data_IF_155142658046
#
_entry.id   IF_155142658046
#
_cell.length_a   1.000
_cell.length_b   1.000
_cell.length_c   1.000
_cell.angle_alpha   90.00
_cell.angle_beta   90.00
_cell.angle_gamma   90.00
#
_symmetry.space_group_name_H-M   'P 1'
#
loop_
_entity.id
_entity.type
_entity.pdbx_description
1 polymer ?
#
# COMPACT_ATOMS: atom_id res chain seq x y z
N UNK A 1 -26.93 -0.84 13.25
CA UNK A 1 -26.89 -1.47 12.43
C UNK A 1 -25.91 -0.85 11.02
N UNK A 2 -24.77 -1.39 10.73
CA UNK A 2 -24.00 -0.62 9.39
C UNK A 2 -24.44 -0.79 8.16
N UNK A 3 -25.02 0.33 7.31
CA UNK A 3 -25.48 -0.30 5.90
C UNK A 3 -24.20 -0.58 4.86
N UNK A 4 -23.31 -0.11 5.61
CA UNK A 4 -22.03 -0.12 5.25
C UNK A 4 -21.18 -1.45 5.51
N UNK A 5 -20.75 -2.54 4.80
CA UNK A 5 -20.41 -3.57 5.71
C UNK A 5 -18.94 -3.90 5.32
N UNK A 6 -18.10 -3.65 4.06
CA UNK A 6 -17.13 -3.92 3.88
C UNK A 6 -16.56 -3.08 3.02
N UNK A 7 -15.04 -2.68 3.68
CA UNK A 7 -14.55 -1.54 2.98
C UNK A 7 -13.69 -2.49 1.61
N UNK A 8 -14.11 -1.79 0.51
CA UNK A 8 -13.28 -2.10 -0.75
C UNK A 8 -12.36 -0.50 -1.24
N UNK A 9 -10.87 -1.50 -1.26
CA UNK A 9 -9.94 -0.73 -1.83
C UNK A 9 -9.54 0.22 -3.33
N UNK A 10 -9.21 0.32 -4.10
CA UNK A 10 -9.79 0.95 -5.66
C UNK A 10 -7.99 1.49 -6.05
N UNK A 11 -7.34 0.77 -6.61
CA UNK A 11 -6.30 1.56 -7.42
C UNK A 11 -6.73 1.32 -8.98
N UNK A 12 -5.98 2.35 -9.81
CA UNK A 12 -5.99 2.51 -11.05
C UNK A 12 -4.87 1.92 -11.77
N UNK A 13 -4.70 0.99 -13.02
CA UNK A 13 -3.44 0.80 -13.62
C UNK A 13 -4.02 0.94 -15.39
N UNK A 14 -2.89 1.22 -16.04
CA UNK A 14 -2.48 1.52 -17.76
C UNK A 14 -2.01 0.17 -17.80
N UNK A 15 -1.75 -1.01 -17.19
CA UNK A 15 -0.70 -2.00 -17.33
C UNK A 15 -1.02 -3.07 -16.44
N UNK A 16 -2.34 -3.71 -16.83
CA UNK A 16 -2.55 -4.86 -16.08
C UNK A 16 -1.69 -5.64 -15.71
N UNK A 17 -1.34 -6.19 -16.78
CA UNK A 17 0.23 -7.24 -16.36
C UNK A 17 1.00 -7.21 -14.90
N UNK A 18 1.54 -6.06 -15.36
CA UNK A 18 2.36 -5.36 -14.47
C UNK A 18 2.07 -5.21 -12.98
N UNK A 19 0.84 -5.02 -12.92
CA UNK A 19 -0.09 -4.71 -11.64
C UNK A 19 -0.17 -5.92 -11.42
N UNK A 20 -0.71 -7.11 -12.00
CA UNK A 20 -0.85 -8.40 -11.58
C UNK A 20 -0.41 -9.06 -10.76
N UNK A 21 1.37 -8.74 -11.95
CA UNK A 21 2.29 -8.95 -10.60
C UNK A 21 3.12 -8.40 -9.65
N UNK A 22 3.04 -7.59 -9.36
CA UNK A 22 3.33 -6.79 -8.27
C UNK A 22 2.49 -6.79 -6.87
N UNK A 23 1.13 -6.80 -7.26
CA UNK A 23 -0.58 -6.80 -6.25
C UNK A 23 -0.17 -8.86 -5.87
N UNK A 24 0.20 -9.34 -6.98
CA UNK A 24 0.07 -11.05 -6.93
C UNK A 24 1.30 -11.83 -6.15
N UNK A 25 2.41 -11.28 -6.90
CA UNK A 25 3.31 -11.94 -6.91
C UNK A 25 4.44 -11.35 -6.17
N UNK A 26 4.27 -9.76 -6.02
CA UNK A 26 5.57 -9.13 -5.06
C UNK A 26 5.03 -8.78 -3.47
N UNK A 27 3.42 -8.48 -4.01
CA UNK A 27 2.89 -8.26 -2.27
C UNK A 27 2.30 -9.69 -2.11
N UNK A 28 1.65 -10.54 -2.76
CA UNK A 28 1.30 -11.92 -2.29
C UNK A 28 0.00 -12.08 -2.27
N UNK A 29 -0.99 -11.43 -2.67
CA UNK A 29 -1.81 -11.28 -2.68
C UNK A 29 -2.58 -12.56 -3.43
N UNK A 30 -3.72 -12.57 -3.22
CA UNK A 30 -4.63 -13.79 -3.80
C UNK A 30 -5.86 -13.07 -4.90
N UNK A 31 -5.28 -13.30 -6.06
CA UNK A 31 -5.89 -13.11 -7.57
C UNK A 31 -7.41 -13.87 -6.94
N UNK A 32 -8.29 -12.86 -7.50
CA UNK A 32 -9.70 -13.61 -6.87
C UNK A 32 -10.44 -13.56 -8.00
N UNK A 33 -10.49 -12.55 -8.90
CA UNK A 33 -11.51 -12.72 -10.19
C UNK A 33 -10.61 -11.40 -10.78
N UNK A 34 -10.76 -11.61 -12.50
CA UNK A 34 -10.08 -10.49 -13.68
C UNK A 34 -11.09 -10.57 -15.00
N UNK A 35 -11.34 -9.81 -15.40
CA UNK A 35 -11.94 -9.12 -16.66
C UNK A 35 -11.59 -7.71 -16.91
N UNK A 36 -12.97 -7.20 -17.68
CA UNK A 36 -12.57 -6.14 -18.59
C UNK A 36 -12.45 -4.82 -17.95
N UNK A 37 -12.46 -4.84 -16.86
CA UNK A 37 -12.71 -4.07 -16.05
C UNK A 37 -11.81 -3.27 -14.94
N UNK A 38 -11.38 -4.93 -14.00
CA UNK A 38 -10.46 -5.06 -13.13
C UNK A 38 -9.84 -5.91 -12.69
N UNK A 39 -8.80 -5.95 -12.25
CA UNK A 39 -8.11 -7.22 -11.07
C UNK A 39 -8.67 -6.95 -9.53
N UNK A 40 -9.37 -8.36 -9.47
CA UNK A 40 -9.42 -8.01 -7.92
C UNK A 40 -9.26 -9.23 -6.71
N UNK A 41 -8.57 -8.50 -6.29
CA UNK A 41 -7.36 -9.65 -5.18
C UNK A 41 -8.01 -9.45 -3.69
N UNK A 42 -7.66 -10.58 -3.01
CA UNK A 42 -7.92 -10.39 -1.78
C UNK A 42 -6.44 -9.99 -0.63
N UNK A 43 -6.82 -8.88 -0.71
CA UNK A 43 -5.82 -8.03 0.20
C UNK A 43 -5.71 -8.40 1.73
N UNK A 44 -5.99 -9.38 2.34
CA UNK A 44 -5.84 -10.07 3.41
C UNK A 44 -6.96 -10.05 3.95
N UNK A 45 -8.10 -9.90 4.05
CA UNK A 45 -9.55 -10.30 3.84
C UNK A 45 -10.28 -8.93 3.47
N UNK A 46 -9.32 -7.98 2.30
CA UNK A 46 -10.32 -6.70 2.24
C UNK A 46 -10.09 -6.76 0.60
N UNK A 47 -10.85 -6.40 0.09
CA UNK A 47 -10.91 -6.33 -1.44
C UNK A 47 -9.93 -5.02 -1.85
N UNK A 48 -9.46 -5.34 -2.77
CA UNK A 48 -8.37 -4.65 -3.53
C UNK A 48 -8.64 -4.42 -4.76
N UNK A 49 -9.42 -3.78 -5.44
CA UNK A 49 -9.80 -3.50 -6.87
C UNK A 49 -8.61 -3.09 -8.06
N UNK A 50 -7.94 -2.74 -8.76
CA UNK A 50 -6.83 -2.94 -9.67
C UNK A 50 -7.75 -2.53 -11.03
N UNK A 51 -8.27 -1.27 -10.69
CA UNK A 51 -9.45 -0.77 -12.10
C UNK A 51 -8.70 -0.70 -13.26
N UNK A 52 -8.88 -1.13 -14.47
CA UNK A 52 -8.12 -0.98 -15.73
C UNK A 52 -8.89 0.35 -16.49
N UNK A 53 -7.98 1.62 -16.61
CA UNK A 53 -7.67 2.96 -17.08
C UNK A 53 -7.02 2.77 -18.61
N UNK A 54 -7.24 3.59 -19.31
CA UNK A 54 -6.28 3.94 -20.70
C UNK A 54 -5.21 5.35 -20.15
N UNK A 55 -6.10 6.08 -19.62
CA UNK A 55 -5.24 7.12 -18.92
C UNK A 55 -4.96 7.44 -17.21
N UNK A 56 -4.34 7.40 -16.61
CA UNK A 56 -4.34 7.93 -15.12
C UNK A 56 -3.02 8.90 -14.91
N UNK A 57 -3.08 9.69 -13.78
CA UNK A 57 -2.22 10.32 -13.12
C UNK A 57 -2.03 9.73 -12.03
N UNK A 58 -1.30 9.57 -11.11
CA UNK A 58 -1.25 9.07 -9.43
C UNK A 58 -1.65 10.25 -8.81
N UNK A 59 -2.27 10.17 -7.76
CA UNK A 59 -2.36 10.75 -6.29
C UNK A 59 -0.64 11.06 -5.67
N UNK A 60 -0.71 12.54 -5.52
CA UNK A 60 0.42 12.40 -4.63
C UNK A 60 0.66 12.12 -3.51
N UNK A 61 -0.76 11.72 -2.81
CA UNK A 61 -0.98 11.36 -1.43
C UNK A 61 -0.79 9.53 -1.49
N UNK A 62 -0.78 8.82 -0.37
CA UNK A 62 -0.89 7.56 0.25
C UNK A 62 -2.56 7.43 -0.41
N UNK A 63 -2.80 6.27 -1.22
CA UNK A 63 -4.14 5.52 -1.63
C UNK A 63 -4.85 4.51 -1.38
N UNK A 64 -3.62 3.58 -0.76
CA UNK A 64 -3.50 2.21 0.19
C UNK A 64 -2.54 1.81 1.14
N UNK A 65 -3.17 2.15 2.04
CA UNK A 65 -2.03 1.53 3.22
C UNK A 65 -1.93 0.00 4.05
N UNK A 66 -1.15 -0.12 4.51
CA UNK A 66 -1.27 -1.85 5.64
C UNK A 66 -1.06 -1.33 6.67
N UNK A 67 -1.47 -1.85 7.58
CA UNK A 67 -1.10 -1.85 9.29
C UNK A 67 -0.03 -2.79 9.31
N UNK A 68 0.96 -3.03 10.14
CA UNK A 68 1.86 -4.27 10.39
C UNK A 68 2.24 -4.00 11.71
N UNK A 69 2.66 -5.72 12.11
CA UNK A 69 2.96 -5.46 13.42
C UNK A 69 4.70 -4.88 14.07
N UNK A 70 5.68 -5.18 13.43
CA UNK A 70 7.21 -4.85 12.67
C UNK A 70 7.17 -4.17 11.80
N UNK A 71 7.32 -2.82 11.65
CA UNK A 71 7.18 -2.74 10.51
C UNK A 71 9.04 -2.19 9.90
N UNK A 72 9.78 -2.47 10.41
CA UNK A 72 11.40 -2.78 10.15
C UNK A 72 11.19 -3.95 9.42
N UNK A 73 10.53 -4.98 10.13
CA UNK A 73 10.68 -6.76 9.54
C UNK A 73 10.06 -6.44 8.10
N UNK A 74 8.90 -5.76 8.19
CA UNK A 74 8.26 -5.79 7.20
C UNK A 74 8.38 -5.25 5.79
N UNK A 75 9.72 -4.07 6.07
CA UNK A 75 10.50 -3.02 5.26
C UNK A 75 11.59 -3.79 4.55
N UNK A 76 12.06 -4.54 5.18
CA UNK A 76 13.05 -5.76 5.38
C UNK A 76 12.07 -7.03 4.21
N UNK A 77 11.56 -7.36 4.22
CA UNK A 77 10.43 -8.10 3.76
C UNK A 77 10.20 -8.10 2.35
N UNK A 78 9.67 -7.20 2.16
CA UNK A 78 9.34 -6.44 1.01
C UNK A 78 10.46 -6.12 -0.16
N UNK A 79 11.58 -5.40 0.31
CA UNK A 79 12.72 -4.83 0.01
C UNK A 79 12.94 -6.06 -1.12
N UNK A 80 13.14 -7.30 0.42
CA UNK A 80 14.27 -8.56 -0.76
C UNK A 80 13.24 -8.93 -1.69
N UNK A 81 11.64 -8.90 -2.01
CA UNK A 81 11.17 -9.06 -3.09
C UNK A 81 10.85 -7.90 -4.10
N UNK A 82 11.83 -6.76 -4.37
CA UNK A 82 11.98 -5.92 -4.54
C UNK A 82 11.43 -4.54 -5.48
N UNK A 83 10.66 -4.63 -4.09
CA UNK A 83 10.04 -3.03 -3.23
C UNK A 83 10.78 -2.15 -3.13
N UNK A 84 10.74 -1.20 -3.53
CA UNK A 84 11.68 0.08 -3.20
C UNK A 84 10.86 1.27 -2.61
N UNK A 85 11.45 1.38 -0.60
CA UNK A 85 10.61 2.54 -0.19
C UNK A 85 11.62 3.63 -0.66
N UNK A 86 10.46 4.91 -0.23
CA UNK A 86 11.04 5.81 -0.77
C UNK A 86 11.47 6.83 0.21
N UNK A 87 12.54 7.35 0.10
CA UNK A 87 13.19 8.70 0.56
C UNK A 87 12.75 9.79 0.55
N UNK A 88 12.31 10.90 1.14
CA UNK A 88 11.57 11.76 0.71
C UNK A 88 12.63 13.10 1.03
N UNK A 89 13.89 12.60 1.95
CA UNK A 89 14.88 14.24 2.46
C UNK A 89 14.07 15.50 2.67
N UNK A 90 13.32 15.63 3.53
CA UNK A 90 12.44 16.58 3.71
C UNK A 90 12.66 16.93 5.33
N UNK A 91 12.85 17.89 5.86
CA UNK A 91 13.60 18.35 6.73
C UNK A 91 12.83 18.39 8.14
N UNK A 92 11.49 18.24 7.74
CA UNK A 92 10.91 18.39 9.04
C UNK A 92 10.20 16.75 9.01
N UNK A 93 10.82 15.64 8.61
CA UNK A 93 10.54 14.62 8.36
C UNK A 93 11.23 13.10 7.89
N UNK A 94 11.87 13.23 9.18
CA UNK A 94 13.17 12.40 9.22
C UNK A 94 13.25 11.11 9.37
N UNK A 95 13.66 10.14 8.05
CA UNK A 95 13.32 8.51 7.48
C UNK A 95 14.82 8.39 8.03
N UNK A 96 14.26 7.05 8.81
CA UNK A 96 15.59 5.66 9.18
C UNK A 96 16.39 5.35 7.32
N UNK A 97 17.25 4.61 7.35
CA UNK A 97 17.82 3.96 6.48
C UNK A 97 16.73 3.37 5.64
N UNK A 98 15.61 2.86 6.04
CA UNK A 98 15.23 2.03 5.23
C UNK A 98 14.04 2.73 5.30
N UNK A 99 13.48 3.75 5.31
CA UNK A 99 12.50 4.79 4.77
C UNK A 99 11.63 5.01 5.78
N UNK A 100 11.60 4.23 6.89
CA UNK A 100 10.75 4.61 8.16
C UNK A 100 10.53 5.92 8.50
N UNK A 101 9.69 6.26 8.83
CA UNK A 101 9.32 7.78 9.42
C UNK A 101 9.04 7.76 10.91
N UNK A 102 8.77 8.26 11.91
CA UNK A 102 8.48 7.74 13.06
C UNK A 102 7.99 9.28 13.69
N UNK A 103 6.45 9.12 13.74
CA UNK A 103 5.89 10.28 13.49
C UNK A 103 5.60 10.79 14.98
N UNK A 104 5.49 12.37 15.11
CA UNK A 104 5.45 12.87 16.79
C UNK A 104 4.90 11.77 17.75
N UNK A 105 3.62 11.50 17.64
CA UNK A 105 2.65 10.35 17.86
C UNK A 105 3.41 9.30 18.19
N UNK A 106 4.23 9.11 18.03
CA UNK A 106 4.55 7.04 18.31
C UNK A 106 4.17 6.35 16.60
N UNK A 107 3.74 6.99 15.92
CA UNK A 107 3.23 5.97 14.87
C UNK A 107 4.56 5.89 13.43
N UNK A 108 4.78 4.83 13.02
CA UNK A 108 5.49 4.55 12.32
C UNK A 108 5.04 3.70 10.74
N UNK A 109 5.76 4.69 9.41
CA UNK A 109 5.22 4.57 8.46
C UNK A 109 6.04 4.57 7.40
N UNK A 110 5.96 3.72 6.29
CA UNK A 110 6.84 3.63 5.35
C UNK A 110 6.46 3.85 3.83
N UNK A 111 6.72 4.22 2.64
CA UNK A 111 5.85 4.69 1.72
C UNK A 111 6.46 3.89 0.35
N UNK A 112 5.88 3.60 -0.63
CA UNK A 112 6.53 2.80 -1.89
C UNK A 112 5.57 3.07 -3.03
N UNK A 113 5.90 2.76 -3.84
CA UNK A 113 4.61 2.71 -5.05
C UNK A 113 4.93 1.08 -5.42
N UNK A 114 3.59 1.38 -6.58
CA UNK A 114 3.44 0.44 -7.04
C UNK A 114 3.51 0.60 -8.22
N UNK A 115 3.47 0.03 -10.00
CA UNK A 115 4.11 -0.03 -10.72
C UNK A 115 3.65 1.43 -11.98
N UNK A 116 2.22 1.89 -11.47
CA UNK A 116 1.32 2.64 -11.68
C UNK A 116 2.00 4.19 -11.56
N UNK A 117 2.61 4.14 -10.04
CA UNK A 117 3.10 5.01 -9.55
C UNK A 117 2.36 5.45 -8.18
N UNK A 118 0.65 4.83 -7.99
CA UNK A 118 0.29 5.15 -6.68
C UNK A 118 1.16 4.86 -5.54
N UNK A 119 0.85 5.29 -4.66
CA UNK A 119 1.75 5.98 -3.30
C UNK A 119 1.22 4.72 -2.61
N UNK A 120 1.60 3.67 -2.27
CA UNK A 120 1.19 2.86 -1.09
C UNK A 120 1.93 3.30 0.90
N UNK A 121 1.38 2.12 1.78
CA UNK A 121 2.61 2.37 2.89
C UNK A 121 2.11 1.26 3.46
N UNK A 122 3.00 0.66 4.33
CA UNK A 122 2.97 0.16 5.33
C UNK A 122 3.03 1.12 6.65
N UNK A 123 2.62 0.75 8.17
CA UNK A 123 2.70 1.84 8.97
C UNK A 123 2.34 0.84 10.41
N UNK A 124 2.96 1.02 11.81
CA UNK A 124 2.66 0.68 12.87
C UNK A 124 1.70 1.70 13.33
N UNK A 125 0.80 1.28 13.86
CA UNK A 125 0.19 2.71 14.90
C UNK A 125 0.43 2.24 16.63
N UNK A 126 0.93 3.09 16.82
CA UNK A 126 0.85 3.63 18.60
C UNK A 126 -0.39 2.64 19.04
N UNK A 127 -0.84 2.07 20.14
CA UNK A 127 -2.56 1.75 20.68
C UNK A 127 -2.55 2.94 21.18
N UNK A 128 -1.84 3.77 21.76
CA UNK A 128 -2.20 5.05 23.00
C UNK A 128 -2.85 5.77 22.14
N UNK A 129 -2.72 6.03 20.50
CA UNK A 129 -3.22 6.90 19.56
C UNK A 129 -4.49 6.64 18.83
N UNK A 130 -5.28 5.32 19.31
CA UNK A 130 -6.31 4.61 18.94
C UNK A 130 -7.37 4.86 19.83
N UNK A 131 -8.87 5.56 18.86
CA UNK A 131 -10.15 5.81 19.00
C UNK A 131 -10.29 4.81 20.12
N UNK A 132 -11.31 4.79 21.31
CA UNK A 132 -11.94 4.27 22.19
C UNK A 132 -13.10 3.88 22.08
#
# INVERSE_FOLDING_TARGET
MPILTKMIGFVATTDPEKAKKFYGDTLGFRLMSSDQYALAFDANGTMLRVTKVQQFTPSRGTVVGWEVEDIHAAVRELTSRGVHFEQFNLPFMKQDELGVWFAPNGDQVAWFKDPEGNTLSVSHHNPANLAR
#
